data_IF_455471666553
#
_entry.id   IF_455471666553
#
_cell.length_a   1.000
_cell.length_b   1.000
_cell.length_c   1.000
_cell.angle_alpha   90.00
_cell.angle_beta   90.00
_cell.angle_gamma   90.00
#
_symmetry.space_group_name_H-M   'P 1'
#
loop_
_entity.id
_entity.type
_entity.pdbx_description
1 polymer ?
#
# COMPACT_ATOMS: atom_id res chain seq x y z
N UNK A 1 9.27 -2.69 -1.90
CA UNK A 1 9.02 -4.27 -1.47
C UNK A 1 10.46 -3.92 -0.99
N UNK A 2 11.18 -4.47 -1.81
CA UNK A 2 13.07 -4.26 -1.50
C UNK A 2 13.18 -3.78 -0.20
N UNK A 3 13.35 -2.64 -0.58
CA UNK A 3 13.27 -1.39 1.08
C UNK A 3 12.66 -2.36 1.96
N UNK A 4 11.70 -2.20 2.25
CA UNK A 4 11.06 -2.98 3.42
C UNK A 4 11.50 -4.76 3.57
N UNK A 5 11.40 -5.47 2.58
CA UNK A 5 12.22 -6.43 3.41
C UNK A 5 13.75 -6.77 3.63
N UNK A 6 14.51 -5.63 2.90
CA UNK A 6 15.57 -5.67 3.90
C UNK A 6 16.13 -4.98 5.25
N UNK A 7 14.84 -4.12 5.67
CA UNK A 7 14.78 -3.59 7.00
C UNK A 7 14.14 -5.39 7.71
N UNK A 8 13.15 -5.73 7.24
CA UNK A 8 12.80 -6.73 8.32
C UNK A 8 13.98 -7.90 8.58
N UNK A 9 14.68 -8.34 7.10
CA UNK A 9 15.67 -9.07 7.29
C UNK A 9 17.19 -8.57 8.59
N UNK A 10 17.16 -7.30 8.07
CA UNK A 10 18.15 -6.98 9.08
C UNK A 10 17.87 -6.37 10.44
N UNK A 11 16.56 -6.63 11.26
CA UNK A 11 16.05 -6.82 12.27
C UNK A 11 15.90 -8.10 12.85
N UNK A 12 15.83 -9.21 11.63
CA UNK A 12 15.94 -10.68 12.61
C UNK A 12 17.02 -10.82 13.03
N UNK A 13 17.32 -11.94 14.14
CA UNK A 13 18.12 -12.50 14.72
C UNK A 13 18.85 -13.65 14.05
N UNK A 14 17.80 -14.22 13.13
CA UNK A 14 17.95 -14.88 12.41
C UNK A 14 17.75 -14.95 10.65
N UNK A 15 18.55 -14.18 9.58
CA UNK A 15 18.06 -13.57 8.63
C UNK A 15 17.40 -15.29 7.56
N UNK A 16 18.14 -16.06 7.88
CA UNK A 16 17.70 -17.65 6.97
C UNK A 16 16.25 -18.02 7.02
N UNK A 17 16.04 -16.97 8.68
CA UNK A 17 14.48 -17.85 8.81
C UNK A 17 13.74 -16.16 7.37
N UNK A 18 14.40 -15.33 6.89
CA UNK A 18 13.08 -14.53 6.07
C UNK A 18 11.66 -15.19 5.69
N UNK A 19 12.61 -16.28 4.65
CA UNK A 19 11.54 -16.93 3.77
C UNK A 19 10.45 -17.33 4.98
N UNK A 20 10.15 -18.30 6.07
CA UNK A 20 9.10 -18.58 6.91
C UNK A 20 8.56 -17.84 7.37
N UNK A 21 9.19 -16.75 7.40
CA UNK A 21 7.93 -15.71 7.82
C UNK A 21 7.11 -15.06 7.14
N UNK A 22 7.95 -14.75 5.46
CA UNK A 22 6.75 -14.24 4.59
C UNK A 22 5.88 -15.49 4.22
N UNK A 23 6.43 -16.35 4.27
CA UNK A 23 5.39 -17.66 3.99
C UNK A 23 4.07 -17.58 4.78
N UNK A 24 4.56 -17.57 6.53
CA UNK A 24 3.46 -17.55 7.29
C UNK A 24 2.42 -16.73 7.62
N UNK A 25 3.66 -15.03 7.40
CA UNK A 25 2.66 -13.88 6.98
C UNK A 25 1.44 -13.93 6.09
N UNK A 26 2.41 -14.29 4.92
CA UNK A 26 1.18 -14.71 3.59
C UNK A 26 0.39 -15.86 3.81
N UNK A 27 0.62 -16.58 4.36
CA UNK A 27 -0.86 -17.46 4.38
C UNK A 27 -1.53 -16.78 5.59
N UNK A 28 -1.56 -16.42 6.71
CA UNK A 28 -1.68 -15.68 7.47
C UNK A 28 -2.93 -14.32 6.88
N UNK A 29 -2.14 -13.62 6.18
CA UNK A 29 -3.26 -12.66 5.26
C UNK A 29 -4.23 -12.89 4.54
N UNK A 30 -3.87 -13.99 3.90
CA UNK A 30 -5.09 -15.03 2.97
C UNK A 30 -5.70 -15.87 3.53
N UNK A 31 -5.69 -16.24 4.62
CA UNK A 31 -6.82 -17.48 5.57
C UNK A 31 -7.64 -15.89 6.31
N UNK A 32 -7.57 -14.78 6.43
CA UNK A 32 -8.12 -13.49 6.99
C UNK A 32 -8.90 -12.76 5.65
N UNK A 33 -7.88 -12.66 4.84
CA UNK A 33 -9.04 -12.30 3.52
C UNK A 33 -10.09 -13.43 3.08
N UNK A 34 -9.86 -14.66 2.78
CA UNK A 34 -10.49 -15.51 2.53
C UNK A 34 -12.00 -16.00 3.54
N UNK A 35 -11.84 -15.55 4.36
CA UNK A 35 -12.39 -15.24 6.14
C UNK A 35 -13.62 -14.49 5.84
N UNK A 36 -13.05 -13.37 5.76
CA UNK A 36 -13.37 -12.21 5.40
C UNK A 36 -14.42 -11.97 4.15
N UNK A 37 -14.30 -12.37 2.79
CA UNK A 37 -14.95 -12.64 2.01
C UNK A 37 -15.76 -13.68 1.84
N UNK A 38 -15.84 -14.49 2.60
CA UNK A 38 -16.87 -15.60 2.47
C UNK A 38 -18.20 -15.42 3.71
N UNK A 39 -17.67 -14.85 5.22
CA UNK A 39 -19.09 -14.19 5.68
C UNK A 39 -19.13 -12.95 4.85
N UNK A 40 -18.79 -11.52 4.32
CA UNK A 40 -19.08 -10.64 3.52
C UNK A 40 -20.13 -11.58 2.56
N UNK A 41 -20.00 -12.38 1.75
CA UNK A 41 -20.99 -12.72 1.25
C UNK A 41 -21.89 -13.81 1.64
N UNK A 42 -22.28 -14.24 2.81
CA UNK A 42 -23.29 -14.64 3.56
C UNK A 42 -24.19 -13.67 4.22
N UNK A 43 -23.27 -12.62 4.47
CA UNK A 43 -23.92 -11.22 5.10
C UNK A 43 -24.91 -10.80 3.61
N UNK A 44 -24.42 -9.96 2.81
CA UNK A 44 -25.38 -8.87 2.33
C UNK A 44 -25.30 -10.33 0.35
N UNK A 45 -24.87 -11.34 0.27
CA UNK A 45 -25.12 -12.24 -0.65
C UNK A 45 -25.47 -11.50 -2.06
N UNK A 46 -25.92 -11.48 -3.08
CA UNK A 46 -26.09 -11.25 -4.63
C UNK A 46 -26.07 -9.54 -4.66
N UNK A 47 -26.83 -9.14 -3.48
CA UNK A 47 -26.32 -7.41 -3.03
C UNK A 47 -25.26 -6.71 -2.85
N UNK A 48 -23.97 -8.08 -2.91
CA UNK A 48 -22.48 -6.99 -2.37
C UNK A 48 -22.11 -6.13 -3.00
N UNK A 49 -22.15 -4.50 -2.47
CA UNK A 49 -21.56 -3.37 -3.53
C UNK A 49 -20.30 -3.53 -3.51
N UNK A 50 -19.67 -3.04 -5.06
CA UNK A 50 -18.06 -3.06 -4.91
C UNK A 50 -17.60 -2.15 -4.14
N UNK A 51 -17.87 -1.00 -3.10
CA UNK A 51 -18.03 -0.60 -1.80
C UNK A 51 -18.33 -1.28 -1.05
N UNK A 52 -18.00 -2.34 -0.05
CA UNK A 52 -18.27 -3.47 0.64
C UNK A 52 -18.92 -2.41 1.91
N UNK A 53 -18.07 -1.34 2.37
CA UNK A 53 -18.58 -0.99 3.42
C UNK A 53 -19.80 0.10 3.44
N UNK A 54 -20.01 0.43 2.02
CA UNK A 54 -21.70 0.99 1.57
C UNK A 54 -22.69 0.10 1.67
N UNK A 55 -22.38 -1.52 1.92
CA UNK A 55 -23.64 -2.16 2.41
C UNK A 55 -23.38 -2.18 3.89
N UNK A 56 -23.03 -1.44 4.52
CA UNK A 56 -22.91 -0.91 6.31
C UNK A 56 -23.63 0.41 6.43
N UNK A 57 -24.42 0.86 5.19
CA UNK A 57 -25.30 2.00 5.44
C UNK A 57 -26.81 1.85 5.24
N UNK A 58 -27.28 0.66 5.05
CA UNK A 58 -28.71 -0.06 4.83
C UNK A 58 -28.76 -0.78 6.22
N UNK A 59 -30.02 -1.22 6.63
CA UNK A 59 -30.64 -1.67 7.80
C UNK A 59 -30.40 -3.06 7.40
N UNK A 60 -29.70 -4.06 7.97
CA UNK A 60 -29.17 -5.58 7.91
C UNK A 60 -30.42 -6.53 7.78
N UNK A 61 -31.55 -5.99 8.42
CA UNK A 61 -32.42 -7.23 9.04
C UNK A 61 -32.22 -7.66 10.46
N UNK A 62 -31.04 -7.64 11.02
CA UNK A 62 -30.75 -8.13 12.25
C UNK A 62 -31.20 -6.88 13.47
N UNK A 63 -31.35 -7.60 14.56
CA UNK A 63 -31.49 -6.91 15.78
C UNK A 63 -29.78 -6.05 16.30
N UNK A 64 -30.06 -5.41 15.72
CA UNK A 64 -28.87 -4.22 16.33
C UNK A 64 -28.18 -3.74 15.63
N UNK A 65 -28.73 -4.11 14.18
CA UNK A 65 -27.68 -3.51 12.97
C UNK A 65 -27.45 -1.90 12.74
N UNK A 66 -28.76 -1.11 13.21
CA UNK A 66 -27.65 0.49 13.19
C UNK A 66 -26.45 0.71 14.03
N UNK A 67 -26.42 0.03 15.56
CA UNK A 67 -25.49 -0.08 16.41
C UNK A 67 -24.00 -0.72 15.46
N UNK A 68 -24.54 -1.65 15.19
CA UNK A 68 -23.15 -2.13 14.40
C UNK A 68 -22.89 -1.41 13.18
N UNK A 69 -23.77 -0.61 12.27
CA UNK A 69 -23.31 -0.55 11.40
C UNK A 69 -22.27 1.27 11.46
N UNK A 70 -22.79 1.49 12.83
CA UNK A 70 -21.90 3.00 13.17
C UNK A 70 -20.75 2.17 13.59
N UNK A 71 -20.88 1.84 14.47
CA UNK A 71 -19.43 1.11 15.46
C UNK A 71 -18.59 0.65 13.94
N UNK A 72 -18.56 0.08 13.17
CA UNK A 72 -17.70 -0.39 11.88
C UNK A 72 -17.48 0.64 11.03
N UNK A 73 -18.39 2.28 10.94
CA UNK A 73 -17.99 3.26 10.24
C UNK A 73 -17.35 4.00 11.00
N UNK A 74 -17.46 4.32 12.11
CA UNK A 74 -16.57 5.16 12.87
C UNK A 74 -15.29 4.21 13.02
N UNK A 75 -15.17 3.11 13.27
CA UNK A 75 -13.57 2.27 13.17
C UNK A 75 -13.08 2.87 12.12
N UNK A 76 -13.57 2.26 10.76
CA UNK A 76 -12.89 2.58 9.45
C UNK A 76 -12.59 3.58 9.39
N UNK A 77 -13.24 5.22 9.88
CA UNK A 77 -12.78 6.09 9.55
C UNK A 77 -11.71 6.76 10.63
N UNK A 78 -11.68 5.76 11.79
CA UNK A 78 -10.81 6.43 12.65
C UNK A 78 -9.39 5.57 11.99
N UNK A 79 -9.72 4.32 11.60
CA UNK A 79 -8.37 3.83 11.05
C UNK A 79 -7.56 4.31 9.95
N UNK A 80 -8.65 4.94 8.78
CA UNK A 80 -8.09 5.51 7.92
C UNK A 80 -7.38 7.19 8.03
N UNK A 81 -7.98 7.66 9.22
CA UNK A 81 -7.40 8.92 9.94
C UNK A 81 -5.67 8.44 10.61
N UNK A 82 -5.68 7.45 10.95
CA UNK A 82 -4.26 7.08 11.72
C UNK A 82 -3.49 6.73 10.85
N UNK A 83 -3.86 5.61 9.47
CA UNK A 83 -3.43 5.22 8.75
C UNK A 83 -2.61 6.15 7.88
N UNK A 84 -3.57 7.11 7.22
CA UNK A 84 -3.23 8.37 6.37
C UNK A 84 -1.13 9.26 7.04
N UNK A 85 -1.26 9.47 7.99
CA UNK A 85 -0.04 10.07 8.39
C UNK A 85 1.12 9.19 7.73
N UNK A 86 0.60 7.90 8.73
CA UNK A 86 1.43 6.98 8.57
C UNK A 86 2.40 6.20 7.33
N UNK A 87 1.17 6.41 6.37
CA UNK A 87 1.59 6.23 4.82
C UNK A 87 1.95 7.54 3.82
N UNK A 88 1.49 8.89 4.43
CA UNK A 88 2.24 9.59 3.62
C UNK A 88 3.73 10.18 4.55
N UNK A 89 3.95 9.50 5.26
CA UNK A 89 5.08 9.91 5.93
C UNK A 89 6.61 9.50 4.90
N UNK A 90 6.49 7.94 4.64
CA UNK A 90 7.34 7.54 3.71
C UNK A 90 6.94 7.88 2.12
N UNK A 91 5.71 8.26 1.43
CA UNK A 91 5.36 8.84 0.08
C UNK A 91 6.15 10.38 -0.04
N UNK A 92 6.00 10.94 1.13
CA UNK A 92 7.17 12.51 1.31
C UNK A 92 8.30 11.99 1.09
N UNK A 93 8.85 11.35 1.93
CA UNK A 93 10.41 11.22 1.96
C UNK A 93 11.21 10.78 0.94
N UNK A 94 10.25 10.09 -0.14
CA UNK A 94 10.50 9.41 -1.27
C UNK A 94 10.50 10.53 -2.24
N UNK A 95 9.42 11.21 -2.36
CA UNK A 95 9.16 12.29 -3.62
C UNK A 95 10.35 13.29 -3.58
N UNK A 96 10.90 13.81 -1.95
CA UNK A 96 11.73 14.52 -2.02
C UNK A 96 13.32 14.12 -2.18
N UNK A 97 13.40 12.74 -2.09
CA UNK A 97 14.80 12.44 -2.42
C UNK A 97 15.06 11.92 -3.90
N UNK A 98 13.61 11.46 -4.73
CA UNK A 98 13.58 11.75 -6.09
C UNK A 98 13.65 13.13 -6.94
N UNK A 99 13.10 13.96 -6.14
CA UNK A 99 13.44 15.57 -7.01
C UNK A 99 14.57 16.35 -6.15
N UNK A 100 15.03 16.19 -4.76
CA UNK A 100 16.12 16.84 -4.79
C UNK A 100 16.72 15.85 -4.07
N UNK A 101 17.58 14.70 -4.70
CA UNK A 101 18.83 13.75 -4.32
C UNK A 101 19.91 14.25 -3.68
N UNK A 102 20.30 15.77 -3.48
CA UNK A 102 21.68 16.14 -3.27
C UNK A 102 21.05 17.65 -2.42
N UNK A 103 19.77 17.54 -1.83
CA UNK A 103 19.55 18.32 -0.88
C UNK A 103 19.71 17.77 0.62
N UNK A 104 20.03 19.12 1.78
CA UNK A 104 19.81 18.89 2.90
C UNK A 104 18.51 18.27 3.24
N UNK A 105 18.71 17.37 4.59
CA UNK A 105 17.29 16.76 5.34
C UNK A 105 16.52 17.66 5.45
N UNK A 106 15.42 17.42 4.63
CA UNK A 106 13.67 18.18 4.51
C UNK A 106 12.89 18.68 6.14
N UNK A 107 14.14 18.30 7.39
CA UNK A 107 13.50 18.23 8.21
C UNK A 107 14.11 19.91 9.02
N UNK A 108 15.06 20.12 8.29
CA UNK A 108 15.90 21.77 8.02
C UNK A 108 15.19 22.81 7.26
N UNK A 109 14.55 22.14 6.14
CA UNK A 109 13.98 23.54 5.54
C UNK A 109 12.57 23.12 5.43
N UNK A 110 12.03 24.22 6.52
CA UNK A 110 10.23 24.23 6.48
C UNK A 110 9.40 24.22 5.07
N UNK A 111 10.45 25.02 4.45
CA UNK A 111 9.57 26.19 3.27
C UNK A 111 9.25 24.84 2.57
N UNK A 112 10.79 23.81 2.04
CA UNK A 112 10.26 22.92 0.85
C UNK A 112 9.20 21.73 1.49
N UNK A 113 9.46 21.52 3.05
CA UNK A 113 8.39 20.72 3.34
C UNK A 113 7.54 21.03 3.57
N UNK A 114 6.33 22.44 3.55
CA UNK A 114 5.18 23.18 3.19
C UNK A 114 5.05 22.98 2.04
N UNK A 115 5.82 23.02 0.90
CA UNK A 115 5.47 23.03 -0.56
C UNK A 115 5.01 21.66 -1.06
N UNK A 116 5.96 20.52 -0.22
CA UNK A 116 5.84 19.35 -0.93
C UNK A 116 4.43 18.59 0.06
N UNK A 117 4.30 19.05 1.09
CA UNK A 117 3.19 18.79 1.50
C UNK A 117 2.01 19.43 1.06
N UNK A 118 1.42 20.85 0.78
CA UNK A 118 0.26 21.21 0.04
C UNK A 118 0.30 20.75 -1.44
N UNK A 119 1.69 20.07 -1.88
CA UNK A 119 1.87 19.46 -3.33
C UNK A 119 0.88 18.30 -3.37
N UNK A 120 1.29 17.70 -2.23
CA UNK A 120 0.93 16.11 -2.94
C UNK A 120 -0.55 16.12 -2.30
N UNK A 121 -0.82 17.09 -0.95
CA UNK A 121 -2.12 16.79 -0.68
C UNK A 121 -3.00 17.35 -1.46
N UNK A 122 -2.63 18.71 -2.56
CA UNK A 122 -3.50 18.87 -3.39
C UNK A 122 -3.69 17.92 -4.53
N UNK A 123 -2.48 17.23 -4.84
CA UNK A 123 -2.63 15.89 -6.13
C UNK A 123 -3.27 14.87 -5.52
N UNK A 124 -3.41 14.59 -4.13
CA UNK A 124 -4.50 13.14 -3.54
C UNK A 124 -5.63 14.18 -3.64
N UNK A 125 -6.18 15.34 -3.55
CA UNK A 125 -7.36 15.65 -3.57
C UNK A 125 -8.12 15.61 -4.59
N UNK A 126 -7.44 16.15 -5.78
CA UNK A 126 -7.78 16.49 -7.02
C UNK A 126 -7.51 14.30 -7.77
N UNK A 127 -7.05 13.47 -7.36
CA UNK A 127 -7.15 12.31 -7.85
C UNK A 127 -8.43 12.04 -6.97
N UNK A 128 -8.89 12.33 -6.03
CA UNK A 128 -10.04 11.77 -4.99
C UNK A 128 -11.22 11.92 -6.08
N UNK A 129 -11.63 13.57 -6.86
CA UNK A 129 -12.38 14.33 -7.37
C UNK A 129 -12.48 13.68 -8.56
N UNK A 130 -11.09 13.03 -9.31
CA UNK A 130 -11.36 12.58 -10.56
C UNK A 130 -12.23 10.93 -10.76
N UNK A 131 -11.94 10.56 -9.37
CA UNK A 131 -12.25 8.81 -9.04
C UNK A 131 -13.32 8.47 -8.42
N UNK A 132 -14.79 8.40 -9.28
CA UNK A 132 -15.93 7.69 -8.38
C UNK A 132 -15.73 6.58 -8.08
N UNK A 133 -15.00 5.71 -8.35
CA UNK A 133 -15.08 4.37 -7.01
C UNK A 133 -13.38 3.92 -6.88
N UNK A 134 -13.40 3.93 -5.40
CA UNK A 134 -12.19 3.88 -4.50
C UNK A 134 -11.28 2.24 -5.89
N UNK A 135 -12.91 1.38 -6.34
CA UNK A 135 -11.94 -0.08 -6.19
C UNK A 135 -11.29 0.26 -7.72
N UNK A 136 -11.22 1.05 -8.65
CA UNK A 136 -11.14 1.44 -9.96
C UNK A 136 -9.56 1.96 -10.16
N UNK A 137 -9.39 2.91 -8.92
CA UNK A 137 -8.01 3.10 -8.23
C UNK A 137 -7.40 1.48 -8.05
N UNK A 138 -7.78 1.43 -6.75
CA UNK A 138 -7.10 0.11 -6.28
C UNK A 138 -6.67 -0.99 -7.43
N UNK A 139 -7.41 -1.54 -8.35
CA UNK A 139 -7.21 -2.39 -9.49
C UNK A 139 -6.16 -1.67 -10.54
N UNK A 140 -6.43 -0.25 -11.10
CA UNK A 140 -4.95 0.61 -11.76
C UNK A 140 -3.72 0.61 -11.07
N UNK A 141 -3.71 0.93 -9.68
CA UNK A 141 -2.79 0.92 -9.14
C UNK A 141 -2.31 -0.47 -8.86
N UNK A 142 -2.93 -1.46 -8.23
CA UNK A 142 -2.21 -2.83 -7.79
C UNK A 142 -1.80 -3.54 -9.40
N UNK A 143 -2.69 -3.35 -10.40
CA UNK A 143 -2.10 -3.86 -11.52
C UNK A 143 -0.79 -3.15 -11.96
N UNK A 144 -0.66 -1.88 -11.94
CA UNK A 144 0.68 -1.64 -12.42
C UNK A 144 1.75 -1.15 -11.64
N UNK A 145 1.58 -1.39 -10.55
CA UNK A 145 2.50 -1.24 -9.27
C UNK A 145 3.28 -3.07 -9.23
N UNK A 146 2.21 -4.09 -9.28
CA UNK A 146 2.36 -5.38 -9.39
C UNK A 146 3.14 -6.22 -10.73
N UNK A 147 3.07 -5.83 -11.88
CA UNK A 147 3.35 -5.59 -12.97
C UNK A 147 5.06 -4.83 -12.94
N UNK A 148 5.36 -3.84 -12.12
CA UNK A 148 6.42 -3.17 -12.40
C UNK A 148 7.03 -3.62 -11.23
N UNK A 149 7.15 -3.64 -10.61
CA UNK A 149 7.54 -4.63 -9.07
C UNK A 149 7.92 -5.70 -9.44
N UNK A 150 7.17 -7.13 -9.68
CA UNK A 150 7.12 -8.40 -9.89
C UNK A 150 7.91 -8.65 -10.96
N UNK A 151 7.79 -7.85 -12.20
CA UNK A 151 8.49 -8.55 -13.93
C UNK A 151 9.18 -7.42 -14.04
N UNK A 152 8.83 -6.14 -13.87
CA UNK A 152 9.80 -5.36 -15.21
C UNK A 152 11.23 -5.12 -14.24
N UNK A 153 11.21 -4.86 -12.82
CA UNK A 153 11.91 -4.32 -11.72
C UNK A 153 13.12 -5.50 -11.65
N UNK A 154 12.95 -7.27 -11.29
CA UNK A 154 13.54 -8.05 -11.25
C UNK A 154 14.36 -8.32 -12.66
N UNK A 155 13.49 -8.13 -13.65
CA UNK A 155 14.22 -8.76 -15.11
C UNK A 155 15.43 -7.06 -15.56
N UNK A 156 15.02 -5.73 -15.10
CA UNK A 156 15.58 -5.13 -15.65
C UNK A 156 17.22 -5.03 -14.74
N UNK A 157 17.12 -5.18 -13.14
CA UNK A 157 18.21 -5.53 -12.67
C UNK A 157 19.24 -6.88 -13.61
N UNK A 158 18.47 -7.75 -13.35
CA UNK A 158 19.20 -9.08 -13.91
C UNK A 158 19.76 -8.64 -15.25
N UNK A 159 19.50 -8.36 -15.92
CA UNK A 159 19.89 -7.41 -17.35
C UNK A 159 21.07 -7.00 -17.15
N UNK A 160 21.23 -5.78 -16.18
CA UNK A 160 21.94 -4.53 -16.33
C UNK A 160 23.02 -5.63 -15.50
N UNK A 161 22.89 -6.86 -13.98
CA UNK A 161 24.03 -7.38 -13.60
C UNK A 161 24.75 -8.05 -14.40
N UNK A 162 23.92 -8.87 -15.73
CA UNK A 162 24.84 -9.62 -16.65
C UNK A 162 25.58 -8.75 -17.69
N UNK A 163 25.09 -7.64 -18.26
CA UNK A 163 25.65 -6.15 -18.66
C UNK A 163 27.13 -6.05 -18.37
N UNK A 164 27.01 -5.70 -16.92
CA UNK A 164 28.26 -5.31 -15.92
C UNK A 164 29.17 -6.28 -15.68
N UNK A 165 28.98 -8.04 -15.55
CA UNK A 165 29.46 -8.98 -15.60
C UNK A 165 30.09 -8.84 -16.50
N UNK A 166 29.60 -9.04 -18.35
CA UNK A 166 30.16 -9.75 -19.30
C UNK A 166 31.16 -8.23 -19.68
N UNK A 167 30.87 -7.03 -19.38
CA UNK A 167 32.04 -5.86 -19.58
C UNK A 167 33.30 -6.30 -18.55
N UNK A 168 33.24 -6.42 -17.46
CA UNK A 168 34.12 -6.46 -16.39
C UNK A 168 35.08 -7.81 -17.12
N UNK A 169 34.40 -8.63 -17.48
CA UNK A 169 35.42 -9.87 -17.64
C UNK A 169 36.30 -9.65 -19.32
N UNK A 170 35.59 -8.56 -20.39
CA UNK A 170 36.32 -8.06 -21.69
C UNK A 170 37.39 -7.44 -21.04
N UNK A 171 37.20 -6.27 -20.04
CA UNK A 171 38.42 -5.80 -19.30
C UNK A 171 39.66 -6.35 -18.32
N UNK A 172 39.42 -7.59 -18.90
CA UNK A 172 40.39 -8.85 -18.14
C UNK A 172 40.95 -9.28 -18.91
#
# INVERSE_FOLDING_TARGET
>A
VCSAVHTIENELEDPTKIRKVVQASLALCSSVYIMISFFGFLLFGDSTLDDVLANFNTDLGIPYSSVLNDVIRVSYALHLMLVFPVLFYPLRSNIDELLFPSARDLALDTRRFILLTIALICMIFLGADFVPSIWDAFQFTGATSAVCLGFIFPAAIALRFSASVTNFLQSR
#
